data_IF_001537481241
#
_entry.id   IF_001537481241
#
_cell.length_a   1.000
_cell.length_b   1.000
_cell.length_c   1.000
_cell.angle_alpha   90.00
_cell.angle_beta   90.00
_cell.angle_gamma   90.00
#
_symmetry.space_group_name_H-M   'P 1'
#
loop_
_entity.id
_entity.type
_entity.pdbx_description
1 polymer ?
#
# COMPACT_ATOMS: atom_id res chain seq x y z
N UNK A 1 -3.39 -29.20 -43.10
CA UNK A 1 -2.78 -29.05 -41.67
C UNK A 1 -2.58 -27.46 -41.36
N UNK A 2 -3.90 -26.73 -40.01
CA UNK A 2 -3.68 -25.61 -39.59
C UNK A 2 -4.34 -25.95 -38.35
N UNK A 3 -3.23 -26.15 -37.16
CA UNK A 3 -3.62 -26.37 -36.27
C UNK A 3 -4.38 -24.96 -35.40
N UNK A 4 -5.86 -25.22 -35.11
CA UNK A 4 -6.18 -23.86 -33.77
C UNK A 4 -5.36 -23.68 -32.96
N UNK A 5 -4.99 -22.79 -32.54
CA UNK A 5 -4.48 -22.34 -30.86
C UNK A 5 -5.45 -22.58 -30.30
N UNK A 6 -5.63 -23.09 -29.24
CA UNK A 6 -6.61 -22.37 -28.07
C UNK A 6 -6.44 -21.53 -27.45
N UNK A 7 -7.30 -20.38 -27.40
CA UNK A 7 -7.93 -19.74 -26.43
C UNK A 7 -7.21 -19.62 -25.55
N UNK A 8 -5.89 -18.59 -25.38
CA UNK A 8 -5.58 -17.97 -23.80
C UNK A 8 -5.89 -16.68 -23.16
N UNK A 9 -7.87 -17.60 -22.84
CA UNK A 9 -8.45 -16.32 -21.83
C UNK A 9 -7.53 -16.60 -20.62
N UNK A 10 -7.15 -15.83 -20.06
CA UNK A 10 -6.30 -15.68 -18.85
C UNK A 10 -7.86 -16.20 -17.68
N UNK A 11 -7.37 -17.08 -17.05
CA UNK A 11 -8.31 -17.83 -15.78
C UNK A 11 -8.44 -16.49 -14.98
N UNK A 12 -9.23 -16.12 -15.23
CA UNK A 12 -9.72 -14.86 -14.00
C UNK A 12 -9.94 -15.69 -12.64
N UNK A 13 -8.56 -15.47 -11.95
CA UNK A 13 -8.56 -15.91 -10.32
C UNK A 13 -9.46 -15.67 -9.84
N UNK A 14 -9.75 -16.36 -8.51
CA UNK A 14 -11.13 -16.77 -7.83
C UNK A 14 -10.43 -15.42 -6.82
N UNK A 15 -11.34 -14.35 -6.30
CA UNK A 15 -10.70 -13.36 -5.11
C UNK A 15 -10.16 -14.39 -3.89
N UNK A 16 -10.54 -15.24 -3.22
CA UNK A 16 -9.75 -16.44 -2.65
C UNK A 16 -8.58 -16.24 -3.11
N UNK A 17 -8.46 -16.86 -4.16
CA UNK A 17 -6.72 -17.15 -4.90
C UNK A 17 -5.71 -16.05 -4.96
N UNK A 18 -6.28 -14.90 -5.12
CA UNK A 18 -5.37 -13.58 -5.20
C UNK A 18 -5.05 -13.34 -3.45
N UNK A 19 -6.20 -13.33 -2.70
CA UNK A 19 -6.05 -13.27 -1.35
C UNK A 19 -4.67 -14.14 -1.02
N UNK A 20 -5.07 -15.29 -1.08
CA UNK A 20 -4.03 -16.84 -0.51
C UNK A 20 -2.45 -16.62 -1.07
N UNK A 21 -2.59 -15.90 -2.26
CA UNK A 21 -1.04 -15.71 -2.82
C UNK A 21 -0.55 -14.22 -2.26
N UNK A 22 -1.44 -13.21 -2.04
CA UNK A 22 -0.82 -12.29 -1.53
C UNK A 22 -0.27 -12.51 0.23
N UNK A 23 -1.07 -13.43 0.86
CA UNK A 23 -1.32 -13.77 2.27
C UNK A 23 0.77 -14.80 1.68
N UNK A 24 0.26 -15.73 1.18
CA UNK A 24 2.16 -16.22 0.88
C UNK A 24 3.19 -15.51 0.73
N UNK A 25 2.63 -14.32 -0.08
CA UNK A 25 3.96 -13.41 -0.67
C UNK A 25 4.47 -12.51 0.50
N UNK A 26 3.34 -12.48 1.09
CA UNK A 26 3.73 -11.60 2.76
C UNK A 26 3.96 -12.48 3.68
N UNK A 27 3.75 -13.99 4.19
CA UNK A 27 4.73 -14.94 4.68
C UNK A 27 5.86 -15.20 4.34
N UNK A 28 6.33 -14.69 3.20
CA UNK A 28 7.69 -15.12 2.74
C UNK A 28 8.81 -14.26 2.52
N UNK A 29 7.78 -13.08 2.75
CA UNK A 29 8.64 -11.81 3.25
C UNK A 29 8.90 -11.46 4.53
N UNK A 30 8.35 -11.43 5.85
CA UNK A 30 8.50 -11.40 6.92
C UNK A 30 9.80 -12.42 7.55
N UNK A 31 9.82 -13.01 7.28
CA UNK A 31 11.36 -13.22 7.67
C UNK A 31 12.40 -12.43 7.61
N UNK A 32 12.23 -11.68 6.33
CA UNK A 32 13.45 -10.69 6.28
C UNK A 32 13.16 -9.56 6.18
N UNK A 33 11.79 -9.00 7.18
CA UNK A 33 11.64 -7.84 7.74
C UNK A 33 12.56 -7.39 8.58
N UNK A 34 13.43 -6.23 9.26
CA UNK A 34 13.98 -5.83 10.04
C UNK A 34 13.55 -4.84 10.39
N UNK A 35 13.37 -4.85 11.60
CA UNK A 35 13.13 -3.49 12.63
C UNK A 35 14.00 -2.14 11.88
N UNK A 36 13.11 -0.89 11.67
CA UNK A 36 13.88 0.17 11.24
C UNK A 36 14.96 1.04 12.25
N UNK A 37 15.63 1.54 11.92
CA UNK A 37 16.84 2.03 13.58
C UNK A 37 16.84 3.66 12.77
N UNK A 38 15.99 4.00 11.77
CA UNK A 38 15.68 5.50 11.50
C UNK A 38 14.09 5.72 12.27
N UNK A 39 14.05 7.16 12.38
CA UNK A 39 13.29 7.98 13.10
C UNK A 39 11.65 7.56 12.26
N UNK A 40 10.94 6.51 13.47
CA UNK A 40 9.75 6.27 13.06
C UNK A 40 8.74 7.69 12.84
N UNK A 41 7.50 7.24 11.82
CA UNK A 41 6.36 7.74 11.60
C UNK A 41 6.15 8.88 12.71
N UNK A 42 5.85 10.32 12.89
CA UNK A 42 5.31 10.91 13.90
C UNK A 42 3.86 11.01 14.10
N UNK A 43 3.48 10.63 13.22
CA UNK A 43 1.45 10.08 13.05
C UNK A 43 1.15 8.89 12.60
N UNK A 44 0.24 8.14 13.12
CA UNK A 44 0.04 7.11 13.03
C UNK A 44 -0.56 6.79 11.41
N UNK A 45 -0.34 5.55 10.67
CA UNK A 45 -0.49 5.54 8.85
C UNK A 45 -2.15 5.45 9.13
N UNK A 46 -3.02 6.98 8.43
CA UNK A 46 -4.58 6.35 8.06
C UNK A 46 -5.09 5.18 7.50
N UNK A 47 -4.20 4.79 6.80
CA UNK A 47 -4.51 3.64 5.91
C UNK A 47 -4.98 2.30 6.77
N UNK A 48 -3.82 1.82 7.60
CA UNK A 48 -3.46 1.11 8.41
C UNK A 48 -3.86 1.33 10.14
N UNK A 49 -4.33 2.45 10.27
CA UNK A 49 -5.43 2.82 11.36
C UNK A 49 -6.79 2.37 11.43
N UNK A 50 -7.31 1.70 12.12
CA UNK A 50 -8.30 0.89 12.20
C UNK A 50 -8.67 0.24 11.15
N UNK A 51 -8.14 -0.36 10.75
CA UNK A 51 -8.46 -0.89 9.38
C UNK A 51 -8.91 -2.20 9.50
N UNK A 52 -10.20 -2.72 9.26
CA UNK A 52 -10.62 -4.11 9.00
C UNK A 52 -9.87 -5.45 8.56
N UNK A 53 -9.12 -5.26 7.24
CA UNK A 53 -8.18 -5.88 7.11
C UNK A 53 -7.33 -6.29 7.80
N UNK A 54 -6.41 -5.17 8.76
CA UNK A 54 -5.57 -5.85 10.11
C UNK A 54 -6.24 -6.62 11.37
N UNK A 55 -7.82 -6.58 11.27
CA UNK A 55 -8.42 -6.57 12.53
C UNK A 55 -8.24 -8.25 11.84
N UNK A 56 -9.41 -8.43 10.86
CA UNK A 56 -9.17 -9.55 10.24
C UNK A 56 -8.27 -10.58 10.10
N UNK A 57 -6.96 -10.05 9.63
CA UNK A 57 -6.02 -10.70 9.81
C UNK A 57 -5.12 -11.14 11.49
N UNK A 58 -6.06 -10.85 12.26
CA UNK A 58 -5.58 -10.39 14.01
C UNK A 58 -4.01 -9.72 13.89
N UNK A 59 -3.77 -8.83 13.03
CA UNK A 59 -2.50 -8.52 13.71
C UNK A 59 -2.99 -6.55 14.10
N UNK A 60 -3.50 -6.29 14.31
CA UNK A 60 -4.17 -4.87 14.31
C UNK A 60 -3.82 -4.30 15.56
N UNK A 61 -2.68 -3.58 15.83
CA UNK A 61 -2.27 -3.20 16.78
C UNK A 61 -1.16 -4.31 17.88
N UNK A 62 -0.83 -4.90 17.32
CA UNK A 62 0.01 -6.28 17.87
C UNK A 62 1.67 -6.37 17.28
N UNK A 63 1.27 -5.33 16.48
CA UNK A 63 2.40 -5.64 15.44
C UNK A 63 2.83 -4.51 14.78
N UNK A 64 4.74 -4.58 14.78
CA UNK A 64 5.36 -3.22 13.80
C UNK A 64 4.54 -2.69 12.94
N UNK A 65 4.83 -1.35 12.79
CA UNK A 65 3.48 -0.67 11.39
C UNK A 65 3.94 -1.46 10.30
N UNK A 66 5.75 -1.56 9.65
CA UNK A 66 6.26 -2.08 8.82
C UNK A 66 5.46 -2.91 8.15
N UNK A 67 5.73 -4.23 9.39
CA UNK A 67 4.81 -5.79 9.24
C UNK A 67 3.42 -5.45 8.69
N UNK A 68 2.56 -4.82 9.07
CA UNK A 68 0.93 -4.35 9.21
C UNK A 68 0.92 -3.91 7.70
N UNK A 69 1.55 -3.13 7.46
CA UNK A 69 1.52 -2.31 6.23
C UNK A 69 1.63 -3.26 5.33
N UNK A 70 2.87 -4.22 5.19
CA UNK A 70 3.50 -4.70 4.25
C UNK A 70 1.83 -5.81 3.74
N UNK A 71 1.15 -6.23 4.53
CA UNK A 71 -0.16 -6.90 4.38
C UNK A 71 -1.00 -5.91 4.16
N UNK A 72 -1.26 -4.94 4.44
CA UNK A 72 -2.13 -4.55 4.15
C UNK A 72 -2.05 -3.98 2.52
N UNK A 73 -1.17 -3.47 2.11
CA UNK A 73 -0.49 -2.79 0.87
C UNK A 73 -0.98 -4.32 -0.38
N UNK A 74 -0.35 -4.96 -0.02
CA UNK A 74 -0.82 -6.54 -0.81
C UNK A 74 -2.36 -6.89 -0.98
N UNK A 75 -3.25 -6.71 0.09
CA UNK A 75 -4.39 -6.48 0.34
C UNK A 75 -4.74 -5.39 -0.47
N UNK A 76 -4.68 -4.03 -0.47
CA UNK A 76 -5.13 -2.77 -1.12
C UNK A 76 -5.44 -3.43 -2.65
N UNK A 77 -3.97 -4.01 -2.90
CA UNK A 77 -3.87 -4.32 -4.48
C UNK A 77 -4.89 -4.86 -5.15
N UNK A 78 -5.22 -5.97 -4.40
CA UNK A 78 -6.38 -7.10 -4.87
C UNK A 78 -7.69 -5.81 -5.05
N UNK A 79 -7.88 -5.10 -3.62
CA UNK A 79 -9.43 -4.39 -4.04
C UNK A 79 -9.04 -3.74 -5.14
N UNK A 80 -8.03 -2.84 -5.31
CA UNK A 80 -7.84 -1.54 -6.14
C UNK A 80 -7.91 -2.70 -7.65
N UNK A 81 -7.52 -3.49 -7.74
CA UNK A 81 -7.64 -4.15 -8.99
C UNK A 81 -9.28 -4.83 -9.07
N UNK A 82 -10.05 -5.36 -8.57
CA UNK A 82 -10.98 -5.58 -8.59
C UNK A 82 -11.89 -4.24 -9.12
N UNK A 83 -12.22 -3.14 -8.38
CA UNK A 83 -12.44 -2.16 -8.09
C UNK A 83 -12.18 -1.58 -9.57
N UNK A 84 -10.91 -1.94 -10.47
CA UNK A 84 -10.34 -0.98 -11.19
C UNK A 84 -11.47 -1.76 -12.51
N UNK A 85 -11.20 -3.34 -12.63
CA UNK A 85 -12.20 -3.77 -13.59
C UNK A 85 -13.54 -3.98 -13.34
N UNK A 86 -13.91 -3.65 -12.38
CA UNK A 86 -15.72 -3.05 -12.00
C UNK A 86 -15.97 -1.97 -12.83
N UNK A 87 -15.09 -0.82 -12.38
CA UNK A 87 -15.12 0.33 -13.19
C UNK A 87 -14.98 0.28 -14.18
N UNK A 88 -14.39 0.40 -15.27
CA UNK A 88 -13.69 -0.42 -16.31
C UNK A 88 -15.10 -0.64 -17.26
N UNK A 89 -15.50 -1.97 -16.61
CA UNK A 89 -16.84 -3.21 -17.49
C UNK A 89 -17.75 -1.90 -17.54
N UNK A 90 -18.62 -0.95 -16.03
CA UNK A 90 -19.28 -0.57 -15.36
C UNK A 90 -19.72 0.75 -15.57
N UNK A 91 -18.70 1.67 -15.07
CA UNK A 91 -18.49 2.85 -14.95
C UNK A 91 -17.74 3.84 -16.19
N UNK A 92 -18.35 3.84 -17.21
CA UNK A 92 -17.84 4.11 -17.66
C UNK A 92 -17.59 5.86 -18.25
N UNK A 93 -18.35 6.93 -17.05
CA UNK A 93 -18.05 8.38 -17.38
C UNK A 93 -16.94 8.03 -16.10
N UNK A 94 -16.55 7.65 -14.76
CA UNK A 94 -15.38 7.32 -14.08
C UNK A 94 -14.73 7.25 -14.57
N UNK A 95 -14.41 5.78 -15.46
CA UNK A 95 -13.09 5.28 -16.10
C UNK A 95 -12.63 6.66 -17.21
N UNK A 96 -13.59 6.96 -18.26
CA UNK A 96 -13.12 8.42 -18.57
C UNK A 96 -12.10 8.99 -18.43
N UNK A 97 -12.44 9.63 -17.13
CA UNK A 97 -11.75 11.03 -16.35
C UNK A 97 -10.42 10.55 -15.32
N UNK A 98 -10.42 8.66 -14.97
CA UNK A 98 -9.56 7.88 -14.56
C UNK A 98 -8.34 7.63 -15.70
N UNK A 99 -8.71 7.52 -16.99
CA UNK A 99 -7.65 7.34 -18.10
C UNK A 99 -7.49 8.83 -18.45
N UNK A 100 -8.25 10.09 -18.53
CA UNK A 100 -7.58 11.50 -18.50
C UNK A 100 -6.36 11.25 -17.45
N UNK A 101 -6.77 10.95 -16.36
CA UNK A 101 -5.87 11.17 -15.40
C UNK A 101 -4.77 10.53 -15.20
N UNK A 102 -4.49 8.94 -15.58
CA UNK A 102 -3.96 8.25 -15.60
C UNK A 102 -2.50 8.58 -16.97
N UNK A 103 -3.26 8.82 -18.08
CA UNK A 103 -2.47 10.09 -19.12
C UNK A 103 -1.51 11.31 -18.58
N UNK A 104 -2.10 11.87 -18.08
CA UNK A 104 -1.68 12.79 -17.29
C UNK A 104 -0.13 12.58 -16.66
N UNK A 105 -0.68 11.47 -15.22
CA UNK A 105 0.10 11.27 -14.70
C UNK A 105 1.60 10.50 -15.46
N UNK A 106 1.01 9.95 -17.00
CA UNK A 106 1.94 8.91 -17.53
C UNK A 106 3.43 10.08 -18.42
N UNK A 107 2.23 11.67 -18.89
CA UNK A 107 2.92 12.53 -19.18
C UNK A 107 3.83 13.79 -17.85
N UNK A 108 4.34 13.69 -16.99
CA UNK A 108 4.78 13.93 -15.56
C UNK A 108 6.08 13.57 -15.93
N UNK A 109 6.99 14.18 -15.85
CA UNK A 109 8.96 14.67 -16.36
C UNK A 109 9.18 13.53 -14.84
N UNK A 110 8.72 13.94 -13.52
CA UNK A 110 9.25 12.94 -12.66
C UNK A 110 8.26 12.49 -11.60
N UNK A 111 8.65 11.32 -11.57
CA UNK A 111 7.69 10.24 -10.59
C UNK A 111 8.23 9.67 -9.58
N UNK A 112 8.16 10.42 -8.31
CA UNK A 112 9.03 9.64 -7.57
C UNK A 112 8.64 8.32 -6.38
N UNK A 113 7.00 7.64 -7.11
CA UNK A 113 6.40 6.21 -6.86
C UNK A 113 6.87 5.09 -7.98
N UNK A 114 7.29 5.69 -8.23
CA UNK A 114 7.06 5.08 -9.91
C UNK A 114 8.32 3.81 -9.44
N UNK A 115 8.01 2.37 -9.78
CA UNK A 115 8.92 0.89 -9.19
C UNK A 115 9.04 0.97 -8.13
N UNK A 116 8.11 1.42 -6.90
CA UNK A 116 8.32 1.59 -5.64
C UNK A 116 8.08 -0.35 -5.25
N UNK A 117 8.85 -1.12 -4.33
CA UNK A 117 8.32 -2.30 -3.81
C UNK A 117 6.39 -1.81 -2.52
N UNK A 118 5.85 -2.88 -2.52
CA UNK A 118 4.54 -2.51 -1.80
C UNK A 118 4.79 -2.38 -0.17
N UNK A 119 6.09 -2.58 0.63
CA UNK A 119 6.50 -2.41 1.50
C UNK A 119 6.35 -0.60 1.66
N UNK A 120 7.14 -0.07 0.74
CA UNK A 120 7.66 1.49 0.32
C UNK A 120 6.37 2.14 -0.23
N UNK A 121 5.11 1.35 -0.91
CA UNK A 121 3.84 2.16 -1.05
C UNK A 121 3.29 3.11 -0.01
N UNK A 122 3.46 4.30 -0.17
CA UNK A 122 2.84 5.20 1.06
C UNK A 122 3.77 5.20 1.97
N UNK A 123 4.96 5.23 2.18
CA UNK A 123 5.80 6.02 2.81
C UNK A 123 6.15 7.65 2.82
N UNK A 124 6.25 8.50 3.68
CA UNK A 124 6.31 9.82 3.16
C UNK A 124 7.64 9.75 2.31
N UNK A 125 7.23 11.11 1.35
CA UNK A 125 8.54 10.91 0.33
C UNK A 125 9.21 11.86 1.16
N UNK A 126 9.51 12.92 1.76
CA UNK A 126 10.09 13.88 2.77
C UNK A 126 10.41 13.53 3.93
N UNK A 127 11.60 14.09 4.80
CA UNK A 127 11.44 13.68 6.40
C UNK A 127 10.33 15.13 6.97
N UNK A 128 9.84 14.90 7.95
CA UNK A 128 9.24 15.38 8.75
C UNK A 128 10.10 17.05 8.89
N UNK A 129 10.06 18.44 8.80
CA UNK A 129 10.55 19.35 8.78
C UNK A 129 11.07 19.72 10.30
N UNK A 130 11.87 19.29 10.29
CA UNK A 130 12.78 20.22 11.78
C UNK A 130 12.70 21.89 11.59
N UNK A 131 12.09 22.37 12.92
CA UNK A 131 12.18 23.74 12.75
C UNK A 131 13.95 24.31 12.78
N UNK A 132 13.78 25.36 11.56
CA UNK A 132 15.45 26.18 12.15
C UNK A 132 16.71 25.34 11.06
N UNK A 133 15.88 24.02 10.49
CA UNK A 133 16.48 23.35 9.16
C UNK A 133 15.99 23.21 8.17
N UNK A 134 16.56 24.43 6.80
CA UNK A 134 15.37 24.22 5.70
C UNK A 134 15.98 23.34 4.96
N UNK A 135 15.23 22.70 4.24
CA UNK A 135 15.22 21.83 3.13
C UNK A 135 15.87 23.03 1.63
N UNK A 136 16.30 22.68 0.94
CA UNK A 136 16.53 23.27 -0.19
C UNK A 136 15.49 22.92 -0.61
N UNK A 137 15.32 21.95 -1.08
CA UNK A 137 13.91 20.82 -2.10
C UNK A 137 13.26 20.18 -1.45
N UNK A 138 12.20 19.64 -1.98
CA UNK A 138 11.54 18.33 -1.15
C UNK A 138 11.11 17.50 -2.44
N UNK A 139 11.45 16.35 -2.30
CA UNK A 139 10.64 15.38 -3.41
C UNK A 139 9.77 15.32 -3.91
N UNK A 140 8.50 16.05 -2.55
CA UNK A 140 6.94 16.28 -3.20
C UNK A 140 7.13 17.47 -3.85
N UNK A 141 7.55 18.36 -3.57
CA UNK A 141 8.04 19.53 -4.34
C UNK A 141 8.22 19.73 -5.61
N UNK A 142 9.81 18.90 -5.72
CA UNK A 142 10.02 18.55 -7.62
C UNK A 142 8.60 17.73 -8.15
N UNK A 143 7.69 16.96 -7.43
CA UNK A 143 6.85 16.06 -8.10
C UNK A 143 5.83 17.32 -8.40
N UNK A 144 5.22 18.16 -7.66
CA UNK A 144 4.59 18.81 -7.69
C UNK A 144 4.81 20.10 -9.08
N UNK A 145 6.15 20.60 -8.80
CA UNK A 145 6.31 21.44 -10.16
C UNK A 145 6.14 20.71 -11.48
N UNK A 146 6.76 19.27 -10.90
CA UNK A 146 6.22 18.44 -12.37
C UNK A 146 5.27 18.46 -12.95
N UNK A 147 3.94 18.52 -12.07
CA UNK A 147 2.53 18.20 -12.24
C UNK A 147 2.15 19.37 -12.85
N UNK A 148 2.80 20.87 -12.54
CA UNK A 148 2.28 22.49 -12.56
C UNK A 148 2.55 22.52 -14.30
N UNK A 149 3.48 21.75 -14.68
CA UNK A 149 4.07 22.18 -16.28
C UNK A 149 2.99 21.74 -17.36
N UNK A 150 2.37 20.62 -16.43
CA UNK A 150 0.91 20.70 -17.64
C UNK A 150 -0.03 21.19 -17.80
N UNK A 151 -0.41 21.01 -18.79
CA UNK A 151 -1.90 22.19 -19.58
C UNK A 151 -3.07 21.74 -18.61
N UNK A 152 -4.06 22.24 -18.01
CA UNK A 152 -5.02 22.16 -17.08
C UNK A 152 -6.27 21.47 -17.89
N UNK A 153 -6.81 20.71 -16.91
CA UNK A 153 -8.14 20.07 -17.69
C UNK A 153 -9.31 20.87 -17.86
N UNK A 154 -10.08 20.43 -19.12
CA UNK A 154 -11.70 21.54 -19.45
C UNK A 154 -12.05 21.38 -18.27
N UNK A 155 -12.86 21.83 -17.50
CA UNK A 155 -14.06 22.26 -16.70
C UNK A 155 -14.86 21.30 -17.24
N UNK A 156 -15.56 20.46 -16.30
CA UNK A 156 -16.96 19.64 -16.47
C UNK A 156 -17.73 20.27 -16.63
N UNK A 157 -18.93 19.89 -17.31
CA UNK A 157 -20.33 20.09 -17.28
C UNK A 157 -20.88 20.32 -16.08
N UNK A 158 -21.69 20.31 -15.72
CA UNK A 158 -22.73 19.89 -14.69
C UNK A 158 -23.51 18.49 -14.39
N UNK A 159 -23.78 17.86 -15.53
CA UNK A 159 -24.29 16.20 -15.74
C UNK A 159 -23.40 15.83 -15.62
N UNK A 160 -22.29 16.27 -16.49
CA UNK A 160 -20.81 15.26 -16.40
C UNK A 160 -20.62 15.31 -14.61
N UNK A 161 -20.33 16.16 -13.96
CA UNK A 161 -20.01 15.93 -12.43
C UNK A 161 -21.19 15.41 -11.88
N UNK A 162 -22.58 15.46 -11.98
CA UNK A 162 -23.62 15.10 -11.25
C UNK A 162 -23.51 12.91 -12.01
N UNK A 163 -23.36 12.97 -12.53
CA UNK A 163 -22.85 11.27 -13.30
C UNK A 163 -21.79 10.71 -12.80
N UNK A 164 -20.71 11.67 -12.42
CA UNK A 164 -19.83 11.44 -11.86
C UNK A 164 -19.37 10.73 -10.69
N UNK A 165 -20.37 11.90 -9.95
CA UNK A 165 -20.55 11.42 -8.53
C UNK A 165 -21.39 10.32 -8.39
N UNK A 166 -22.18 10.03 -9.17
CA UNK A 166 -23.10 8.85 -8.97
C UNK A 166 -22.11 7.33 -9.25
N UNK A 167 -21.18 7.78 -10.14
CA UNK A 167 -20.81 6.18 -10.41
C UNK A 167 -19.63 6.05 -9.27
N UNK A 168 -18.64 7.24 -8.77
CA UNK A 168 -17.66 7.02 -7.97
C UNK A 168 -18.24 6.57 -6.53
N UNK A 169 -19.95 6.85 -6.13
CA UNK A 169 -20.47 5.93 -5.26
C UNK A 169 -20.45 4.33 -5.07
N UNK A 170 -20.95 4.39 -6.67
CA UNK A 170 -21.00 2.89 -6.84
C UNK A 170 -19.57 2.10 -7.02
N UNK A 171 -18.65 2.61 -7.29
CA UNK A 171 -16.98 2.50 -7.03
C UNK A 171 -16.93 2.19 -5.66
N UNK A 172 -17.51 3.15 -4.78
CA UNK A 172 -17.03 3.34 -3.23
C UNK A 172 -18.27 2.00 -2.83
N UNK A 173 -19.06 1.50 -3.00
CA UNK A 173 -20.23 0.70 -2.50
C UNK A 173 -19.59 -0.99 -3.45
N UNK A 174 -18.84 -0.87 -4.28
CA UNK A 174 -18.15 -2.39 -4.91
C UNK A 174 -17.04 -2.38 -4.18
N UNK A 175 -16.25 -1.66 -3.55
CA UNK A 175 -14.72 -1.46 -2.77
C UNK A 175 -15.09 -2.18 -1.73
N UNK A 176 -16.08 -1.79 -1.12
CA UNK A 176 -16.82 -2.30 0.16
C UNK A 176 -17.62 -3.78 0.34
N UNK A 177 -18.17 -4.11 -0.72
CA UNK A 177 -18.42 -5.36 -0.77
C UNK A 177 -17.35 -6.24 -1.23
N UNK A 178 -16.26 -6.56 -1.92
CA UNK A 178 -15.17 -6.91 -2.15
C UNK A 178 -14.05 -7.03 -1.20
N UNK A 179 -14.08 -5.35 0.12
CA UNK A 179 -13.44 -5.51 1.04
C UNK A 179 -13.82 -6.63 2.39
N UNK A 180 -15.19 -6.60 2.52
CA UNK A 180 -16.20 -7.34 3.24
C UNK A 180 -15.35 -9.06 2.68
N UNK A 181 -15.48 -9.33 1.38
CA UNK A 181 -15.12 -10.44 1.44
C UNK A 181 -13.70 -10.87 1.56
N UNK A 182 -12.88 -9.95 1.32
CA UNK A 182 -11.69 -10.53 1.49
C UNK A 182 -11.43 -10.28 2.96
N UNK A 183 -11.89 -9.33 4.09
CA UNK A 183 -12.02 -10.41 5.54
C UNK A 183 -12.55 -11.16 5.64
N UNK A 184 -13.25 -11.80 5.21
CA UNK A 184 -14.18 -13.27 5.14
C UNK A 184 -12.55 -14.34 4.79
N UNK A 185 -12.26 -14.00 4.26
CA UNK A 185 -11.05 -14.90 3.36
C UNK A 185 -10.16 -14.76 4.32
N UNK A 186 -9.29 -13.86 4.91
CA UNK A 186 -8.57 -13.37 5.92
C UNK A 186 -8.52 -13.97 6.93
N UNK A 187 -9.71 -14.40 7.96
CA UNK A 187 -9.73 -14.88 9.34
C UNK A 187 -9.32 -16.50 9.11
N UNK A 188 -9.66 -17.14 8.01
CA UNK A 188 -9.11 -18.67 8.12
C UNK A 188 -7.63 -18.53 7.69
N UNK A 189 -7.01 -17.51 7.39
CA UNK A 189 -5.66 -17.42 7.36
C UNK A 189 -4.76 -17.21 8.83
N UNK A 190 -5.55 -16.14 9.96
CA UNK A 190 -5.34 -15.38 10.61
C UNK A 190 -4.29 -16.56 11.80
N UNK A 191 -4.62 -17.30 11.87
CA UNK A 191 -3.78 -18.34 12.88
C UNK A 191 -2.19 -18.50 12.22
N UNK A 192 -2.18 -18.56 10.98
CA UNK A 192 -0.82 -18.73 10.30
C UNK A 192 0.20 -17.40 10.20
N UNK A 193 -0.97 -16.56 10.01
CA UNK A 193 -0.05 -15.13 10.26
C UNK A 193 0.63 -14.93 11.51
N UNK A 194 -0.78 -15.16 12.45
CA UNK A 194 -0.49 -14.78 13.90
C UNK A 194 1.03 -15.74 14.14
N UNK A 195 1.12 -16.83 13.92
CA UNK A 195 2.36 -17.68 13.91
C UNK A 195 3.57 -17.07 13.41
N UNK A 196 3.36 -17.04 12.28
CA UNK A 196 4.16 -16.25 11.52
C UNK A 196 4.82 -15.18 12.31
N UNK A 197 4.02 -14.07 12.99
CA UNK A 197 4.71 -12.82 13.46
C UNK A 197 5.47 -13.52 14.85
N UNK A 198 4.91 -14.50 15.49
CA UNK A 198 5.53 -14.67 16.68
C UNK A 198 7.07 -15.54 16.34
N UNK A 199 6.80 -16.31 15.23
CA UNK A 199 7.75 -16.51 14.50
C UNK A 199 9.34 -15.81 14.53
N UNK A 200 9.13 -14.78 13.99
CA UNK A 200 10.19 -14.23 12.85
C UNK A 200 9.94 -12.80 13.32
N UNK A 201 9.01 -11.99 13.74
CA UNK A 201 8.68 -10.63 14.51
C UNK A 201 9.34 -10.47 15.78
N UNK A 202 8.38 -10.72 16.68
CA UNK A 202 9.21 -11.07 17.89
C UNK A 202 10.43 -10.92 18.33
N UNK A 203 11.03 -12.00 17.58
CA UNK A 203 12.60 -12.23 17.98
C UNK A 203 13.66 -11.10 17.28
N UNK A 204 12.96 -10.92 17.01
CA UNK A 204 13.85 -9.46 15.62
C UNK A 204 13.76 -8.29 16.59
N UNK A 205 12.58 -7.90 17.30
CA UNK A 205 12.38 -6.74 17.92
C UNK A 205 13.08 -6.73 19.70
N UNK A 206 13.21 -8.57 20.06
CA UNK A 206 14.10 -8.84 21.05
C UNK A 206 15.25 -8.69 20.68
N UNK A 207 15.78 -8.74 20.05
CA UNK A 207 17.13 -8.73 19.55
C UNK A 207 17.73 -6.96 19.07
N UNK A 208 17.01 -6.55 18.78
CA UNK A 208 17.02 -4.88 18.79
C UNK A 208 16.82 -4.29 19.84
N UNK A 209 16.10 -4.68 21.05
CA UNK A 209 16.16 -4.21 22.16
C UNK A 209 17.33 -4.13 23.44
N UNK A 210 17.87 -5.67 23.05
CA UNK A 210 19.19 -6.24 23.94
C UNK A 210 20.21 -5.56 23.33
N UNK A 211 20.47 -5.76 22.17
CA UNK A 211 21.59 -4.11 21.48
C UNK A 211 21.10 -2.87 21.94
N UNK A 212 20.07 -2.06 21.98
CA UNK A 212 20.06 -0.84 22.62
C UNK A 212 20.34 -0.49 23.96
N UNK A 213 19.57 -1.98 24.78
CA UNK A 213 19.92 -2.03 26.12
C UNK A 213 22.10 -2.41 26.14
N UNK A 214 22.17 -2.67 25.79
CA UNK A 214 23.63 -2.86 25.87
C UNK A 214 24.25 -1.80 25.26
N UNK A 215 24.14 -1.12 24.30
CA UNK A 215 24.81 0.33 24.27
C UNK A 215 24.71 1.60 24.82
N UNK A 216 23.19 1.48 25.94
CA UNK A 216 22.86 2.20 27.10
C UNK A 216 23.31 2.00 28.33
N UNK A 217 24.15 0.67 28.30
CA UNK A 217 24.68 0.20 29.70
C UNK A 217 26.66 0.27 29.85
N UNK A 218 26.71 0.65 28.42
CA UNK A 218 28.09 1.03 28.39
C UNK A 218 28.38 2.25 27.26
N UNK A 219 27.73 3.48 27.86
CA UNK A 219 27.69 4.51 26.66
C UNK A 219 29.02 5.41 26.68
N UNK A 220 29.92 4.89 27.43
CA UNK A 220 31.71 5.62 27.32
C UNK A 220 32.38 4.13 27.41
N UNK A 221 32.44 3.05 26.40
CA UNK A 221 33.29 2.74 26.71
C UNK A 221 34.37 2.83 26.02
N UNK A 222 35.66 3.12 26.17
CA UNK A 222 37.26 3.11 25.51
C UNK A 222 37.59 3.05 24.41
N UNK A 223 36.84 1.65 24.37
CA UNK A 223 37.65 0.28 23.20
C UNK A 223 36.72 0.57 21.96
N UNK A 224 36.15 1.42 21.93
CA UNK A 224 35.36 1.70 20.42
C UNK A 224 36.29 2.37 19.75
N UNK A 225 36.94 1.80 18.45
CA UNK A 225 37.70 3.17 17.96
C UNK A 225 37.35 4.52 17.38
#
# INVERSE_FOLDING_TARGET
MSGDAPYAGGVERSLETQVDQAVEAWLRWVPRWEPATHRGRTAPCRRCLGSPVLAAAGIAGTTPHGVQHGLSTRVKTIVDHAVAEYTARNLPTLQRELDQQAARNRARSYRPTEDLDPEFEGMPLDPEPVPGAPFLFTIAGLADDSAAELPPLPPLSDEAKTALRQEVALADEYANLVGREICGILLRHRITIQAAVSRHVEPQIEALLAELTESLDSPFDPDIP
#
